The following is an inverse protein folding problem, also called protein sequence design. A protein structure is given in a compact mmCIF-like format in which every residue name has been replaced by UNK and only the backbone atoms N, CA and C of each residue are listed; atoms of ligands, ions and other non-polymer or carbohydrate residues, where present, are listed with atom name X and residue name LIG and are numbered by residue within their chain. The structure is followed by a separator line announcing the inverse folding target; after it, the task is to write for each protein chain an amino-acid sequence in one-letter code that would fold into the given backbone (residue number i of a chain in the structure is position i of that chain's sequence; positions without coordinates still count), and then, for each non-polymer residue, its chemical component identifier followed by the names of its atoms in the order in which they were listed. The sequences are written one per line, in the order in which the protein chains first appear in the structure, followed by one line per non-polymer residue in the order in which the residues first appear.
data_IF_159390168099
#
_entry.id   IF_159390168099
#
_cell.length_a   1.000
_cell.length_b   1.000
_cell.length_c   1.000
_cell.angle_alpha   90.00
_cell.angle_beta   90.00
_cell.angle_gamma   90.00
#
_symmetry.space_group_name_H-M   'P 1'
#
loop_
_entity.id
_entity.type
_entity.pdbx_description
1 polymer ?
#
# COMPACT_ATOMS: atom_id res chain seq x y z
N UNK A 1 12.51 -30.98 -9.16
CA UNK A 1 12.78 -29.97 -8.60
C UNK A 1 13.24 -28.85 -9.45
N UNK A 2 12.51 -27.56 -9.40
CA UNK A 2 12.38 -26.17 -9.95
C UNK A 2 13.04 -25.46 -9.65
N UNK A 3 14.52 -25.57 -10.78
CA UNK A 3 15.18 -24.73 -10.14
C UNK A 3 15.00 -23.01 -10.16
N UNK A 4 15.21 -22.67 -9.04
CA UNK A 4 14.79 -21.00 -8.54
C UNK A 4 16.29 -20.50 -9.38
N UNK A 5 15.82 -20.10 -10.64
CA UNK A 5 16.58 -18.88 -10.94
C UNK A 5 17.20 -17.75 -10.32
N UNK A 6 18.62 -17.96 -9.90
CA UNK A 6 19.31 -17.17 -9.30
C UNK A 6 19.26 -15.64 -10.13
N UNK A 7 18.71 -14.51 -9.44
CA UNK A 7 19.09 -13.08 -9.95
C UNK A 7 19.87 -13.04 -10.03
N UNK A 8 20.83 -12.87 -11.10
CA UNK A 8 22.04 -12.54 -11.73
C UNK A 8 22.57 -11.14 -12.23
N UNK A 9 21.20 -10.27 -12.53
CA UNK A 9 21.47 -8.51 -12.91
C UNK A 9 20.18 -7.73 -12.49
N UNK A 10 20.52 -6.25 -12.49
CA UNK A 10 19.77 -5.65 -11.97
C UNK A 10 18.46 -5.46 -12.95
N UNK A 11 18.64 -5.86 -13.87
CA UNK A 11 17.18 -6.17 -14.78
C UNK A 11 16.63 -7.55 -13.94
N UNK A 12 17.27 -8.49 -13.88
CA UNK A 12 16.42 -9.89 -13.29
C UNK A 12 15.46 -8.93 -11.97
N UNK A 13 16.35 -8.57 -11.09
CA UNK A 13 15.98 -8.02 -9.93
C UNK A 13 14.63 -6.99 -10.12
N UNK A 14 14.78 -6.21 -10.80
CA UNK A 14 13.91 -4.94 -11.56
C UNK A 14 12.31 -5.61 -11.61
N UNK A 15 12.28 -6.95 -12.76
CA UNK A 15 11.31 -7.35 -13.17
C UNK A 15 11.01 -8.53 -11.86
N UNK A 16 11.58 -8.62 -10.53
CA UNK A 16 11.44 -9.09 -9.55
C UNK A 16 10.54 -8.14 -8.86
N UNK A 17 11.36 -7.14 -8.27
CA UNK A 17 10.66 -6.20 -6.97
C UNK A 17 9.26 -5.29 -7.92
N UNK A 18 9.28 -5.71 -9.59
CA UNK A 18 8.50 -4.97 -10.47
C UNK A 18 6.80 -5.28 -10.13
N UNK A 19 7.51 -7.10 -10.44
CA UNK A 19 6.52 -8.13 -9.83
C UNK A 19 5.89 -8.16 -8.82
N UNK A 20 6.51 -7.61 -7.69
CA UNK A 20 6.36 -8.06 -6.44
C UNK A 20 4.94 -6.84 -6.25
N UNK A 21 5.66 -5.41 -6.16
CA UNK A 21 4.65 -4.33 -6.12
C UNK A 21 3.45 -4.65 -6.72
N UNK A 22 3.71 -4.99 -7.84
CA UNK A 22 2.07 -5.66 -8.47
C UNK A 22 1.17 -6.41 -7.63
N UNK A 23 2.17 -7.10 -7.02
CA UNK A 23 1.16 -8.44 -6.50
C UNK A 23 1.10 -7.74 -4.99
N UNK A 24 1.38 -6.85 -4.53
CA UNK A 24 1.03 -5.97 -3.24
C UNK A 24 0.18 -5.35 -3.98
N UNK A 25 0.12 -4.40 -4.93
CA UNK A 25 -1.47 -3.65 -5.22
C UNK A 25 -2.60 -4.48 -5.07
N UNK A 26 -2.69 -5.54 -5.95
CA UNK A 26 -3.58 -6.37 -6.12
C UNK A 26 -4.06 -6.90 -4.98
N UNK A 27 -3.40 -7.17 -3.41
CA UNK A 27 -3.56 -7.27 -2.10
C UNK A 27 -4.54 -6.52 -1.48
N UNK A 28 -3.57 -5.03 -2.14
CA UNK A 28 -4.87 -3.91 -1.29
C UNK A 28 -6.15 -3.46 -1.80
N UNK A 29 -5.89 -3.58 -2.88
CA UNK A 29 -7.32 -3.25 -3.66
C UNK A 29 -8.67 -4.15 -2.92
N UNK A 30 -8.07 -5.49 -2.32
CA UNK A 30 -9.02 -6.41 -1.61
C UNK A 30 -9.29 -6.10 -0.69
N UNK A 31 -8.11 -5.49 0.58
CA UNK A 31 -7.96 -5.16 1.92
C UNK A 31 -9.16 -3.86 1.81
N UNK A 32 -9.15 -2.92 1.19
CA UNK A 32 -9.42 -1.26 0.89
C UNK A 32 -10.65 -1.18 1.15
N UNK A 33 -11.75 -1.86 0.82
CA UNK A 33 -13.34 -2.08 0.76
C UNK A 33 -13.77 -2.69 2.09
N UNK A 34 -13.07 -3.79 2.43
CA UNK A 34 -13.36 -4.06 4.19
C UNK A 34 -12.74 -2.77 4.85
N UNK A 35 -11.66 -1.99 5.26
CA UNK A 35 -11.11 -1.13 6.19
C UNK A 35 -12.51 0.08 6.22
N UNK A 36 -12.70 0.44 4.77
CA UNK A 36 -13.58 1.51 4.60
C UNK A 36 -14.94 1.38 5.35
N UNK A 37 -15.25 -0.06 4.65
CA UNK A 37 -16.76 -0.17 5.97
C UNK A 37 -16.75 -0.50 7.13
N UNK A 38 -15.06 -0.77 8.03
CA UNK A 38 -15.31 -1.25 8.92
C UNK A 38 -15.03 0.10 10.14
N UNK A 39 -14.14 1.09 9.21
CA UNK A 39 -14.28 2.55 9.79
C UNK A 39 -15.58 3.19 10.09
N UNK A 40 -15.06 4.26 11.42
CA UNK A 40 -16.54 5.29 11.91
C UNK A 40 -16.17 6.23 11.63
N UNK A 41 -14.87 6.89 11.30
CA UNK A 41 -14.99 8.22 10.53
C UNK A 41 -15.05 8.34 9.73
N UNK A 42 -15.80 8.91 9.09
CA UNK A 42 -16.33 9.54 7.34
C UNK A 42 -15.13 10.23 7.04
N UNK A 43 -13.92 10.65 7.11
CA UNK A 43 -12.78 11.32 6.61
C UNK A 43 -11.67 9.60 6.42
N UNK A 44 -11.65 9.23 7.22
CA UNK A 44 -10.78 8.12 7.00
C UNK A 44 -11.46 6.91 6.32
N UNK A 45 -12.87 6.86 6.34
CA UNK A 45 -13.94 5.72 5.12
C UNK A 45 -13.93 6.29 3.89
N UNK A 46 -13.43 7.84 3.45
CA UNK A 46 -13.56 8.32 2.23
C UNK A 46 -11.77 8.20 1.74
N UNK A 47 -10.99 8.48 2.70
CA UNK A 47 -9.17 8.11 2.11
C UNK A 47 -9.33 6.92 1.88
N UNK A 48 -9.99 5.69 2.26
CA UNK A 48 -9.73 4.46 1.92
C UNK A 48 -10.47 3.95 0.64
N UNK A 49 -11.41 5.16 0.59
CA UNK A 49 -12.07 4.44 -0.90
C UNK A 49 -11.55 5.28 -1.92
N UNK A 50 -11.08 6.46 -1.89
CA UNK A 50 -10.04 7.50 -2.54
C UNK A 50 -9.19 6.54 -2.69
N UNK A 51 -7.84 6.06 -2.31
CA UNK A 51 -6.95 5.51 -2.07
C UNK A 51 -7.17 4.13 -3.04
N UNK A 52 -8.15 3.26 -3.11
CA UNK A 52 -8.53 2.16 -3.77
C UNK A 52 -8.65 2.74 -5.40
N UNK A 53 -9.33 3.75 -5.58
CA UNK A 53 -9.39 4.52 -6.72
C UNK A 53 -8.13 5.15 -7.34
N UNK A 54 -7.32 5.02 -6.52
CA UNK A 54 -5.52 5.62 -6.67
C UNK A 54 -4.61 4.08 -6.94
N UNK A 55 -5.07 3.24 -6.13
CA UNK A 55 -4.59 1.97 -6.51
C UNK A 55 -5.18 0.96 -8.11
N UNK A 56 -5.72 1.67 -8.42
CA UNK A 56 -6.42 0.64 -9.55
C UNK A 56 -5.50 1.76 -10.78
N UNK A 57 -5.38 2.91 -10.68
CA UNK A 57 -4.74 3.83 -11.43
C UNK A 57 -3.23 3.29 -11.50
N UNK A 58 -2.48 2.81 -10.28
CA UNK A 58 -1.29 2.51 -10.18
C UNK A 58 -0.99 1.27 -11.19
N UNK A 59 -1.56 -0.20 -10.85
CA UNK A 59 -2.27 -0.97 -11.96
C UNK A 59 -2.06 -0.77 -12.92
N UNK A 60 -2.74 0.19 -13.29
CA UNK A 60 -2.56 0.41 -14.82
C UNK A 60 -1.52 1.38 -15.26
N UNK A 61 -0.85 1.99 -14.31
CA UNK A 61 0.58 2.47 -14.76
C UNK A 61 1.71 1.25 -14.59
N UNK A 62 1.84 0.41 -13.90
CA UNK A 62 2.16 -0.65 -14.13
C UNK A 62 2.39 -1.56 -15.27
N UNK A 63 1.00 -1.65 -15.60
CA UNK A 63 0.73 -2.41 -17.02
C UNK A 63 1.27 -1.27 -18.04
N UNK A 64 1.10 0.00 -18.01
CA UNK A 64 1.77 0.13 -19.05
C UNK A 64 3.18 0.22 -19.29
N UNK A 65 3.70 0.36 -17.99
CA UNK A 65 5.20 0.26 -18.08
C UNK A 65 5.43 -0.79 -18.49
N UNK A 66 5.40 -2.22 -18.39
CA UNK A 66 5.31 -3.33 -18.37
C UNK A 66 5.29 -3.42 -20.23
N UNK A 67 3.68 -2.89 -20.83
CA UNK A 67 4.21 -3.42 -22.23
C UNK A 67 5.10 -2.26 -23.37
N UNK A 68 5.31 -1.08 -22.75
CA UNK A 68 6.55 0.13 -23.20
C UNK A 68 7.60 -0.41 -23.23
N UNK A 69 7.90 -1.16 -21.92
CA UNK A 69 9.70 -1.51 -21.85
C UNK A 69 9.41 -3.36 -22.17
N UNK A 70 8.53 -3.69 -23.13
CA UNK A 70 8.31 -5.50 -23.46
C UNK A 70 8.86 -6.29 -22.47
N UNK A 71 8.46 -5.80 -20.94
CA UNK A 71 9.06 -6.65 -20.20
C UNK A 71 7.91 -7.83 -19.39
N UNK A 72 8.01 -8.89 -18.96
CA UNK A 72 7.62 -9.86 -18.56
C UNK A 72 7.38 -10.17 -16.88
N UNK A 73 5.90 -9.36 -16.19
CA UNK A 73 5.63 -10.00 -14.72
C UNK A 73 5.90 -11.37 -14.67
N UNK A 74 6.36 -11.64 -13.37
CA UNK A 74 5.90 -13.07 -13.00
C UNK A 74 4.98 -13.97 -12.59
N UNK A 75 4.07 -14.09 -13.36
CA UNK A 75 2.83 -14.88 -13.46
C UNK A 75 2.24 -15.53 -12.30
N UNK A 76 2.96 -15.71 -11.47
CA UNK A 76 2.73 -16.46 -10.21
C UNK A 76 3.73 -16.36 -8.93
N UNK A 77 3.88 -15.27 -9.04
CA UNK A 77 4.37 -14.06 -7.72
C UNK A 77 3.09 -14.00 -6.65
N UNK A 78 3.70 -13.72 -4.87
CA UNK A 78 3.11 -13.36 -4.08
C UNK A 78 3.87 -12.20 -3.23
N UNK A 79 3.69 -10.98 -3.06
CA UNK A 79 4.53 -10.27 -2.04
C UNK A 79 3.65 -10.80 -0.69
N UNK A 80 4.63 -11.30 0.08
CA UNK A 80 4.47 -12.14 1.03
C UNK A 80 4.65 -10.91 2.30
N UNK A 81 5.27 -9.84 1.98
CA UNK A 81 5.71 -8.67 3.12
C UNK A 81 4.31 -8.08 3.28
N UNK A 82 3.19 -7.57 1.69
CA UNK A 82 1.87 -6.71 1.83
C UNK A 82 0.73 -7.61 2.46
N UNK A 83 0.83 -9.42 2.35
CA UNK A 83 -0.04 -10.60 2.88
C UNK A 83 -0.08 -10.04 4.45
N UNK A 84 1.23 -9.95 5.01
CA UNK A 84 1.27 -9.91 6.19
C UNK A 84 1.04 -8.51 6.77
N UNK A 85 1.38 -7.24 6.10
CA UNK A 85 0.46 -6.12 6.46
C UNK A 85 -0.96 -6.02 6.40
N UNK A 86 -1.38 -6.44 5.69
CA UNK A 86 -2.48 -6.64 5.46
C UNK A 86 -3.64 -7.55 6.57
N UNK A 87 -2.74 -8.67 7.19
CA UNK A 87 -2.94 -9.66 7.99
C UNK A 87 -3.21 -9.05 9.24
N UNK A 88 -1.98 -8.28 9.53
CA UNK A 88 -2.12 -7.31 10.84
C UNK A 88 -3.80 -6.12 11.04
N UNK A 89 -3.31 -6.02 9.87
CA UNK A 89 -5.06 -4.51 9.77
C UNK A 89 -6.29 -6.10 9.90
N UNK A 90 -6.44 -6.88 9.61
CA UNK A 90 -7.27 -7.98 9.70
C UNK A 90 -7.81 -8.25 11.48
N UNK A 91 -6.60 -8.55 11.93
CA UNK A 91 -6.36 -9.04 13.35
C UNK A 91 -6.88 -7.76 14.35
N UNK A 92 -6.55 -6.25 13.85
CA UNK A 92 -7.11 -5.54 14.62
C UNK A 92 -8.78 -5.07 14.08
N UNK A 93 -9.17 -5.40 13.49
CA UNK A 93 -10.62 -5.86 12.93
C UNK A 93 -11.47 -6.90 14.40
N UNK A 94 -10.57 -7.90 14.41
CA UNK A 94 -10.76 -9.00 14.64
C UNK A 94 -11.10 -8.69 16.90
N UNK A 95 -9.71 -8.41 16.85
CA UNK A 95 -9.37 -7.81 18.52
C UNK A 95 -10.12 -6.45 18.60
N UNK A 96 -10.19 -5.36 17.98
CA UNK A 96 -10.86 -4.29 18.69
C UNK A 96 -12.48 -3.65 17.99
N UNK A 97 -13.29 -3.68 18.99
CA UNK A 97 -14.80 -3.03 18.60
C UNK A 97 -14.94 -2.23 17.40
N UNK A 98 -15.61 -1.83 16.96
CA UNK A 98 -16.30 -0.53 15.87
C UNK A 98 -15.87 0.53 16.60
N UNK A 99 -15.18 1.60 16.40
CA UNK A 99 -15.19 2.86 16.55
C UNK A 99 -14.11 3.28 16.82
N UNK A 100 -13.61 4.37 17.46
CA UNK A 100 -12.20 5.61 17.03
C UNK A 100 -11.11 5.00 17.76
N UNK A 101 -10.70 4.03 18.59
CA UNK A 101 -9.83 3.40 18.57
C UNK A 101 -9.55 2.01 17.59
N UNK A 102 -10.36 1.44 16.98
CA UNK A 102 -10.32 0.73 15.69
C UNK A 102 -9.94 2.24 14.73
N UNK A 103 -10.40 2.73 14.42
CA UNK A 103 -9.92 3.89 13.16
C UNK A 103 -8.59 4.22 13.62
N UNK A 104 -8.03 4.60 14.67
CA UNK A 104 -6.68 4.44 15.11
C UNK A 104 -5.61 3.54 14.73
N UNK A 105 -6.25 2.46 14.76
CA UNK A 105 -5.62 1.28 14.87
C UNK A 105 -5.28 1.14 13.21
N UNK A 106 -6.43 1.12 12.40
CA UNK A 106 -6.19 1.15 10.96
C UNK A 106 -5.57 1.96 10.05
N UNK A 107 -5.66 3.08 10.38
CA UNK A 107 -4.71 4.20 10.25
C UNK A 107 -3.28 3.93 10.42
N UNK A 108 -2.93 3.48 11.89
CA UNK A 108 -1.61 2.85 11.66
C UNK A 108 -1.04 1.89 10.73
N UNK A 109 -2.21 1.06 10.75
CA UNK A 109 -2.01 -0.40 9.60
C UNK A 109 -1.84 0.03 8.47
N UNK A 110 -2.59 1.14 7.63
CA UNK A 110 -2.28 1.36 6.75
C UNK A 110 -1.24 2.11 6.69
N UNK A 111 -0.70 3.41 7.40
CA UNK A 111 0.89 4.06 7.25
C UNK A 111 1.59 2.84 6.85
N UNK A 112 1.84 1.46 7.51
CA UNK A 112 2.71 0.56 7.65
C UNK A 112 2.69 0.39 5.93
N UNK A 113 1.27 0.13 5.42
CA UNK A 113 1.26 -0.54 4.16
C UNK A 113 1.88 0.75 3.15
N UNK A 114 1.67 2.33 3.27
CA UNK A 114 2.26 3.29 2.16
C UNK A 114 3.53 3.04 2.29
N UNK A 115 4.40 3.29 3.54
CA UNK A 115 5.65 3.21 3.75
C UNK A 115 6.29 2.03 3.11
N UNK A 116 5.83 0.83 3.06
CA UNK A 116 6.28 -0.35 2.30
C UNK A 116 6.18 -0.24 0.76
N UNK A 117 5.26 0.90 0.38
CA UNK A 117 5.51 1.31 -0.88
C UNK A 117 6.09 2.42 -1.69
N UNK A 118 6.17 2.93 -0.63
CA UNK A 118 7.30 4.13 -0.54
C UNK A 118 8.49 3.85 -1.14
N UNK A 119 8.91 2.70 -0.18
CA UNK A 119 10.13 2.50 -0.19
C UNK A 119 10.53 1.28 -1.32
N UNK A 120 9.39 0.20 -1.96
CA UNK A 120 9.41 -0.26 -3.26
C UNK A 120 9.42 0.66 -4.05
N UNK A 121 8.80 1.63 -4.46
CA UNK A 121 8.60 2.50 -5.55
C UNK A 121 10.23 3.61 -5.84
N UNK A 122 10.55 3.81 -4.67
CA UNK A 122 11.40 4.44 -4.42
C UNK A 122 12.45 3.72 -4.95
N UNK A 123 12.97 2.38 -4.56
CA UNK A 123 13.46 1.03 -5.17
C UNK A 123 13.73 0.98 -6.06
N UNK A 124 12.42 0.77 -6.98
CA UNK A 124 11.94 0.87 -8.63
C UNK A 124 12.44 1.86 -9.19
N UNK A 125 12.53 3.29 -9.29
CA UNK A 125 12.83 4.57 -9.95
C UNK A 125 14.48 4.28 -9.61
N UNK A 126 14.97 4.17 -8.89
CA UNK A 126 16.49 4.22 -8.85
C UNK A 126 17.28 3.03 -9.75
N UNK A 127 16.17 1.66 -9.82
CA UNK A 127 16.92 0.57 -10.61
C UNK A 127 16.46 1.01 -11.70
N UNK A 128 15.18 1.75 -12.80
CA UNK A 128 14.91 2.01 -13.87
C UNK A 128 15.72 3.29 -14.33
N UNK A 129 15.84 4.90 -13.27
CA UNK A 129 17.05 5.07 -13.92
C UNK A 129 18.40 4.63 -14.25
N UNK A 130 18.95 3.35 -13.59
CA UNK A 130 20.01 2.88 -14.14
C UNK A 130 19.88 1.79 -14.96
N UNK A 131 18.80 1.52 -15.28
CA UNK A 131 18.52 0.53 -16.89
C UNK A 131 18.47 1.88 -18.14
N UNK A 132 18.38 2.92 -17.73
CA UNK A 132 18.41 3.78 -18.38
C UNK A 132 16.90 4.07 -19.02
N UNK A 133 16.06 3.28 -18.56
CA UNK A 133 14.13 3.62 -18.73
C UNK A 133 13.78 4.73 -17.84
N UNK A 134 14.01 5.90 -18.72
CA UNK A 134 13.49 7.30 -17.88
C UNK A 134 12.01 7.51 -18.08
N UNK A 135 11.63 6.68 -18.84
CA UNK A 135 9.80 6.46 -19.11
C UNK A 135 9.24 5.89 -18.13
N UNK A 136 9.92 5.05 -17.92
CA UNK A 136 9.44 3.88 -16.78
C UNK A 136 9.91 4.68 -15.13
N UNK A 137 10.99 5.48 -14.82
CA UNK A 137 10.73 6.09 -13.91
C UNK A 137 9.71 7.27 -13.58
N UNK A 138 9.46 7.51 -14.59
CA UNK A 138 8.55 8.84 -14.21
C UNK A 138 7.23 8.50 -14.28
N UNK A 139 6.68 7.12 -14.59
CA UNK A 139 5.34 6.46 -14.36
C UNK A 139 5.40 5.78 -12.94
N UNK A 140 6.99 5.43 -12.42
CA UNK A 140 7.02 4.79 -11.06
C UNK A 140 6.84 6.15 -10.03
N UNK A 141 7.04 7.46 -10.64
CA UNK A 141 7.62 8.90 -9.51
C UNK A 141 5.97 9.40 -9.50
N UNK A 142 5.02 8.89 -10.47
CA UNK A 142 4.12 9.03 -10.30
C UNK A 142 2.75 9.11 -9.14
N UNK A 143 3.58 7.54 -9.26
CA UNK A 143 2.79 6.39 -8.03
C UNK A 143 3.27 7.00 -6.59
N UNK A 144 4.36 7.09 -6.52
CA UNK A 144 5.30 7.59 -5.53
C UNK A 144 4.43 8.82 -4.67
N UNK A 145 4.41 9.43 -5.65
CA UNK A 145 4.08 10.69 -5.08
C UNK A 145 2.86 10.82 -4.37
N UNK A 146 1.99 9.71 -5.07
CA UNK A 146 0.57 9.25 -4.35
C UNK A 146 0.50 8.51 -3.39
N UNK A 147 1.41 7.45 -3.42
CA UNK A 147 1.57 6.80 -2.02
C UNK A 147 2.14 8.21 -0.68
N UNK A 148 2.71 8.85 -0.95
CA UNK A 148 3.20 10.18 -0.26
C UNK A 148 1.95 10.53 0.33
N UNK A 149 1.31 11.35 -0.65
CA UNK A 149 -0.22 12.04 -0.83
C UNK A 149 -0.91 11.25 0.36
N UNK A 150 -0.57 9.82 0.41
CA UNK A 150 -1.78 8.93 1.27
C UNK A 150 -1.32 8.76 2.14
N UNK A 151 -0.22 8.44 2.84
CA UNK A 151 0.55 8.72 4.03
C UNK A 151 0.14 10.17 4.53
N UNK A 152 0.55 11.14 3.94
CA UNK A 152 0.09 12.50 4.50
C UNK A 152 -1.45 12.37 4.91
N UNK A 153 -2.27 12.71 3.89
CA UNK A 153 -3.49 12.25 4.37
C UNK A 153 -3.87 11.38 5.50
N UNK A 154 -3.41 9.89 5.76
CA UNK A 154 -3.59 9.33 7.01
C UNK A 154 -3.38 10.37 8.56
N UNK A 155 -2.12 10.59 8.21
CA UNK A 155 -1.19 11.39 9.13
C UNK A 155 -2.11 12.51 9.31
N UNK A 156 -2.60 13.37 8.52
CA UNK A 156 -3.55 14.47 9.04
C UNK A 156 -5.00 13.91 9.71
N UNK A 157 -5.33 12.70 9.48
CA UNK A 157 -6.41 12.41 9.87
C UNK A 157 -6.43 11.41 11.94
N UNK A 158 -4.84 11.55 11.19
CA UNK A 158 -4.81 11.15 12.78
C UNK A 158 -4.93 11.71 14.16
N UNK A 159 -4.08 12.90 13.69
CA UNK A 159 -3.94 14.08 14.35
C UNK A 159 -5.16 15.17 14.32
N UNK A 160 -5.99 15.74 13.37
CA UNK A 160 -6.85 16.46 13.74
C UNK A 160 -8.43 15.96 14.41
N UNK A 161 -8.06 14.52 14.90
CA UNK A 161 -9.37 13.91 16.04
C UNK A 161 -9.48 12.51 16.21
N UNK A 162 -8.66 11.77 15.15
CA UNK A 162 -8.47 10.38 14.92
C UNK A 162 -8.18 9.82 16.61
N UNK A 163 -7.18 9.88 16.99
CA UNK A 163 -6.55 9.57 17.87
C UNK A 163 -7.06 10.25 19.28
N UNK A 164 -7.65 11.67 19.28
CA UNK A 164 -8.39 12.49 20.56
C UNK A 164 -9.75 11.53 20.63
N UNK A 165 -9.65 11.36 19.86
CA UNK A 165 -11.40 10.37 20.20
C UNK A 165 -11.30 9.06 20.79
N UNK A 166 -10.30 8.36 20.39
CA UNK A 166 -9.85 7.04 20.90
C UNK A 166 -9.51 7.60 22.15
N UNK A 167 -8.95 7.98 23.00
CA UNK A 167 -8.60 8.94 24.19
C UNK A 167 -9.71 8.74 25.26
N UNK A 168 -11.02 9.70 24.62
CA UNK A 168 -12.02 10.04 25.70
C UNK A 168 -13.08 8.95 25.50
N UNK A 169 -13.13 7.52 25.02
CA UNK A 169 -13.84 6.90 25.23
C UNK A 169 -13.86 5.79 26.64
N UNK A 170 -12.59 5.76 26.75
CA UNK A 170 -12.03 5.10 27.58
C UNK A 170 -12.01 5.90 28.99
N UNK A 171 -12.63 7.21 29.47
CA UNK A 171 -12.72 7.96 30.29
C UNK A 171 -14.37 8.37 30.53
N UNK A 172 -15.31 7.79 29.65
CA UNK A 172 -16.36 8.26 29.70
C UNK A 172 -17.45 6.69 30.58
N UNK A 173 -15.91 5.43 30.01
CA UNK A 173 -16.75 4.13 30.92
C UNK A 173 -16.09 4.21 32.36
N UNK A 174 -15.53 5.16 32.79
CA UNK A 174 -15.19 4.96 34.12
C UNK A 174 -15.56 6.13 34.96
N UNK A 175 -16.99 6.30 34.72
CA UNK A 175 -18.13 6.71 35.32
C UNK A 175 -19.40 6.21 36.26
#
# INVERSE_FOLDING_TARGET
MNKTSRKTTIEDLFIHELSDIYSAEKQITKALPKLARASTNPALAEAFESHLEETFGQIQRIDQLVEQSELKLKRRMKCIAMEGLIEESKELLDEIEKGPVLDAGLIAACQKVEHYEIAGYGTLIAMARHLGMDDAADLLGETLAEEKAADEKLTAIAEQGGNQAATLLDEEDEQ
#
